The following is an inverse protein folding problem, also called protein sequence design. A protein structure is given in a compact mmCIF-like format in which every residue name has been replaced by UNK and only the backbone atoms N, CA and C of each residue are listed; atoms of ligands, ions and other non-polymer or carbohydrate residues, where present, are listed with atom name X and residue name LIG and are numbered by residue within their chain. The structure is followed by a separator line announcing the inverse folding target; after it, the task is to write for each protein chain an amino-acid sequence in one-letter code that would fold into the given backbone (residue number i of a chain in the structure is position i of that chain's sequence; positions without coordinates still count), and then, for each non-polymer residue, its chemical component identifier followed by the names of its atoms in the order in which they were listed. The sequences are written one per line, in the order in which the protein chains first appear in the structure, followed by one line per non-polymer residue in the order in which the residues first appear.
data_IF_934478571191
#
_entry.id   IF_934478571191
#
_cell.length_a   1.000
_cell.length_b   1.000
_cell.length_c   1.000
_cell.angle_alpha   90.00
_cell.angle_beta   90.00
_cell.angle_gamma   90.00
#
_symmetry.space_group_name_H-M   'P 1'
#
loop_
_entity.id
_entity.type
_entity.pdbx_description
1 polymer ?
#
# COMPACT_ATOMS: atom_id res chain seq x y z
N UNK A 1 5.14 -8.70 -14.94
CA UNK A 1 5.66 -7.18 -15.04
C UNK A 1 6.30 -6.46 -13.75
N UNK A 2 5.82 -6.25 -13.29
CA UNK A 2 6.31 -5.70 -11.87
C UNK A 2 7.60 -6.18 -11.62
N UNK A 3 7.39 -7.34 -10.49
CA UNK A 3 7.93 -8.45 -10.35
C UNK A 3 8.90 -8.91 -11.27
N UNK A 4 8.52 -9.32 -12.63
CA UNK A 4 9.50 -9.70 -13.56
C UNK A 4 9.29 -8.92 -14.37
N UNK A 5 10.02 -7.47 -14.74
CA UNK A 5 9.84 -6.54 -15.89
C UNK A 5 10.62 -6.97 -17.13
N UNK A 6 11.57 -7.88 -16.62
CA UNK A 6 13.07 -8.48 -18.25
C UNK A 6 11.82 -9.19 -19.02
N UNK A 7 11.05 -9.73 -18.65
CA UNK A 7 10.10 -11.05 -18.96
C UNK A 7 8.79 -9.92 -19.85
N UNK A 8 8.58 -11.02 -21.32
CA UNK A 8 7.77 -10.70 -21.81
C UNK A 8 6.39 -10.99 -21.73
N UNK A 9 5.09 -9.95 -21.33
CA UNK A 9 4.02 -10.75 -20.40
C UNK A 9 3.02 -10.49 -21.88
N UNK A 10 2.13 -11.64 -21.76
CA UNK A 10 0.95 -11.66 -22.73
C UNK A 10 -0.05 -12.09 -21.98
N UNK A 11 -1.41 -11.47 -22.53
CA UNK A 11 -2.55 -11.67 -21.56
C UNK A 11 -3.58 -11.95 -22.74
N UNK A 12 -4.28 -12.84 -22.79
CA UNK A 12 -5.61 -13.82 -23.42
C UNK A 12 -6.66 -13.44 -22.85
N UNK A 13 -7.39 -12.50 -23.46
CA UNK A 13 -8.80 -11.99 -23.05
C UNK A 13 -10.36 -13.15 -23.10
N UNK A 14 -10.80 -14.23 -22.76
CA UNK A 14 -11.50 -15.00 -22.87
C UNK A 14 -13.21 -13.88 -23.78
N UNK A 15 -12.63 -12.93 -23.15
CA UNK A 15 -14.10 -12.56 -23.47
C UNK A 15 -14.23 -11.97 -25.42
N UNK A 16 -13.11 -10.89 -25.45
CA UNK A 16 -12.98 -10.43 -26.83
C UNK A 16 -11.70 -11.67 -27.56
N UNK A 17 -11.55 -12.85 -26.83
CA UNK A 17 -11.09 -13.85 -27.64
C UNK A 17 -9.48 -13.28 -28.30
N UNK A 18 -8.96 -12.09 -27.96
CA UNK A 18 -7.95 -11.34 -28.53
C UNK A 18 -6.62 -11.89 -27.69
N UNK A 19 -5.32 -11.70 -28.35
CA UNK A 19 -4.06 -12.01 -27.30
C UNK A 19 -3.44 -10.92 -27.46
N UNK A 20 -3.42 -10.30 -26.41
CA UNK A 20 -2.56 -9.10 -26.45
C UNK A 20 -0.95 -9.37 -25.71
N UNK A 21 -0.05 -8.37 -26.27
CA UNK A 21 1.04 -7.99 -25.54
C UNK A 21 1.09 -6.96 -24.57
N UNK A 22 1.30 -7.60 -22.91
CA UNK A 22 1.34 -6.31 -21.96
C UNK A 22 2.83 -5.41 -22.19
N UNK A 23 2.36 -4.23 -21.46
CA UNK A 23 3.70 -3.68 -21.17
C UNK A 23 3.01 -2.90 -20.17
N UNK A 24 3.88 -2.77 -19.20
CA UNK A 24 3.93 -1.96 -17.84
C UNK A 24 4.41 -0.68 -17.78
N UNK A 25 4.13 0.74 -17.40
CA UNK A 25 4.81 1.62 -17.18
C UNK A 25 5.70 1.50 -15.69
N UNK A 26 6.22 1.34 -15.94
CA UNK A 26 7.80 0.80 -14.82
C UNK A 26 7.91 1.95 -14.17
N UNK A 27 8.54 2.60 -15.15
CA UNK A 27 9.19 3.78 -14.51
C UNK A 27 8.32 5.30 -13.98
N UNK A 28 7.35 5.31 -14.56
CA UNK A 28 5.96 6.04 -13.81
C UNK A 28 5.21 5.56 -12.13
N UNK A 29 5.64 3.98 -12.20
CA UNK A 29 4.97 3.46 -11.05
C UNK A 29 5.88 3.89 -9.80
N UNK A 30 7.07 3.87 -10.08
CA UNK A 30 8.53 3.97 -9.15
C UNK A 30 8.51 5.57 -8.55
N UNK A 31 8.17 6.46 -9.95
CA UNK A 31 8.03 7.57 -9.86
C UNK A 31 6.82 8.19 -8.45
N UNK A 32 5.89 7.60 -8.63
CA UNK A 32 4.23 8.12 -8.21
C UNK A 32 4.92 7.46 -6.54
N UNK A 33 5.41 5.87 -6.66
CA UNK A 33 6.02 5.86 -5.22
C UNK A 33 7.14 6.39 -4.16
N UNK A 34 7.69 7.06 -5.06
CA UNK A 34 8.93 7.38 -4.84
C UNK A 34 8.28 8.99 -4.03
N UNK A 35 7.37 9.93 -4.99
CA UNK A 35 6.32 10.94 -4.58
C UNK A 35 6.01 10.58 -3.44
N UNK A 36 5.17 9.43 -2.71
CA UNK A 36 4.90 9.13 -2.13
C UNK A 36 5.30 8.56 -0.61
N UNK A 37 6.56 8.52 -0.79
CA UNK A 37 7.36 8.32 -0.06
C UNK A 37 8.03 9.34 0.47
N UNK A 38 8.48 10.31 0.10
CA UNK A 38 9.22 11.78 0.57
C UNK A 38 8.41 12.31 0.70
N UNK A 39 6.66 12.08 0.54
CA UNK A 39 5.63 13.10 1.41
C UNK A 39 5.45 12.49 2.59
N UNK A 40 5.67 11.52 2.71
CA UNK A 40 5.57 10.33 3.97
C UNK A 40 6.61 11.13 4.65
N UNK A 41 7.72 11.13 4.46
CA UNK A 41 8.95 10.80 5.18
C UNK A 41 9.01 12.65 5.96
N UNK A 42 8.00 12.99 5.52
CA UNK A 42 8.10 14.62 6.41
C UNK A 42 6.79 14.38 7.41
N UNK A 43 5.98 13.38 7.34
CA UNK A 43 5.01 13.27 8.46
C UNK A 43 5.37 13.21 10.07
N UNK A 44 4.69 13.70 10.97
CA UNK A 44 4.87 13.58 12.36
C UNK A 44 3.98 12.67 13.03
N UNK A 45 2.93 12.49 12.55
CA UNK A 45 2.14 11.11 13.12
C UNK A 45 1.49 10.35 11.90
N UNK A 46 1.59 9.42 12.02
CA UNK A 46 1.32 8.08 11.30
C UNK A 46 -0.21 6.96 11.71
N UNK A 47 -0.72 6.50 10.87
CA UNK A 47 -1.44 5.34 11.15
C UNK A 47 -1.07 4.25 10.35
N UNK A 48 -1.20 3.31 11.27
CA UNK A 48 -1.25 1.29 11.22
C UNK A 48 -2.57 1.49 11.13
N UNK A 49 -3.08 0.77 9.92
CA UNK A 49 -3.95 -0.13 9.54
C UNK A 49 -3.81 -1.32 9.44
N UNK A 50 -4.28 -2.40 10.12
CA UNK A 50 -4.44 -3.62 10.61
C UNK A 50 -5.54 -4.02 9.89
N UNK A 51 -5.86 -4.94 8.51
CA UNK A 51 -7.02 -5.74 8.44
C UNK A 51 -7.47 -6.49 8.87
N UNK A 52 -8.31 -6.57 9.54
CA UNK A 52 -9.09 -7.84 10.11
C UNK A 52 -10.25 -8.82 9.14
N UNK A 53 -9.83 -8.59 8.03
CA UNK A 53 -10.92 -9.53 6.84
C UNK A 53 -10.02 -10.48 6.09
N UNK A 54 -10.60 -11.76 6.98
CA UNK A 54 -9.32 -12.80 6.37
C UNK A 54 -7.89 -12.91 7.18
N UNK A 55 -7.04 -13.75 5.90
CA UNK A 55 -5.77 -13.62 6.27
C UNK A 55 -5.16 -12.26 5.39
N UNK A 56 -5.91 -11.26 5.15
CA UNK A 56 -4.79 -10.27 5.01
C UNK A 56 -3.92 -9.59 5.88
N UNK A 57 -4.34 -9.25 6.65
CA UNK A 57 -3.61 -9.04 8.02
C UNK A 57 -2.24 -9.55 8.50
N UNK A 58 -1.47 -8.85 9.05
CA UNK A 58 -0.13 -9.90 9.71
C UNK A 58 0.36 -8.61 10.91
N UNK A 59 -0.04 -9.40 12.51
CA UNK A 59 0.56 -8.71 13.09
C UNK A 59 2.23 -8.84 13.66
N UNK A 60 2.87 -9.54 13.61
CA UNK A 60 4.70 -10.36 13.50
C UNK A 60 4.92 -8.47 12.18
N UNK A 61 4.32 -8.00 11.35
CA UNK A 61 4.83 -7.03 10.46
C UNK A 61 3.87 -5.65 10.98
N UNK A 62 3.07 -5.99 11.72
CA UNK A 62 2.56 -4.43 12.84
C UNK A 62 3.40 -4.54 13.94
N UNK A 63 4.25 -5.79 14.28
CA UNK A 63 5.12 -5.82 15.77
C UNK A 63 6.34 -4.83 15.03
N UNK A 64 6.97 -5.41 13.68
CA UNK A 64 8.06 -4.67 13.64
C UNK A 64 7.71 -3.44 12.88
N UNK A 65 6.40 -2.69 12.49
CA UNK A 65 6.64 -1.42 12.51
C UNK A 65 6.50 -0.80 13.64
N UNK A 66 5.81 -1.19 15.00
CA UNK A 66 5.99 -0.28 16.14
C UNK A 66 7.51 -0.08 16.98
N UNK A 67 8.08 -1.26 16.49
CA UNK A 67 8.97 -1.68 17.18
C UNK A 67 10.00 -0.29 16.61
N UNK A 68 10.24 -0.50 15.21
CA UNK A 68 10.77 0.85 14.35
C UNK A 68 10.52 2.45 14.67
N UNK A 69 9.26 2.66 14.90
CA UNK A 69 8.32 3.94 15.26
C UNK A 69 8.89 4.17 16.74
N UNK A 70 8.53 3.17 17.44
CA UNK A 70 8.75 3.28 18.61
C UNK A 70 10.24 3.54 19.34
N UNK A 71 11.67 3.17 18.53
CA UNK A 71 13.38 3.49 18.04
C UNK A 71 13.08 4.82 17.67
N UNK A 72 12.30 5.39 16.36
CA UNK A 72 12.39 6.46 16.10
C UNK A 72 12.05 7.87 16.48
N UNK A 73 11.28 7.89 17.74
CA UNK A 73 10.44 8.70 18.35
C UNK A 73 9.42 9.39 17.39
N UNK A 74 8.67 8.69 16.62
CA UNK A 74 7.65 8.53 15.85
C UNK A 74 6.20 8.47 16.70
N UNK A 75 5.50 9.32 16.21
CA UNK A 75 3.66 8.91 17.25
C UNK A 75 3.05 8.26 16.21
N UNK A 76 2.33 7.41 16.52
CA UNK A 76 1.65 6.57 15.78
C UNK A 76 0.26 6.14 15.97
N UNK A 77 -1.12 5.87 15.49
CA UNK A 77 -1.88 5.38 15.73
C UNK A 77 -2.28 4.04 15.20
N UNK A 78 -2.78 3.14 16.25
CA UNK A 78 -3.42 1.60 15.63
C UNK A 78 -4.53 1.66 15.18
N UNK A 79 -5.61 1.32 14.08
CA UNK A 79 -6.81 1.30 13.39
C UNK A 79 -6.99 -0.14 13.00
N UNK A 80 -7.62 -1.20 13.33
CA UNK A 80 -8.19 -2.38 13.06
C UNK A 80 -9.65 -1.83 12.17
N UNK A 81 -9.61 -2.62 10.31
CA UNK A 81 -10.43 -2.50 9.80
C UNK A 81 -10.79 -3.74 9.06
N UNK A 82 -12.21 -4.03 8.44
CA UNK A 82 -12.07 -5.11 7.90
C UNK A 82 -12.15 -4.54 6.74
N UNK A 83 -12.15 -3.39 6.10
CA UNK A 83 -12.19 -2.77 4.80
C UNK A 83 -11.47 -1.25 4.75
N UNK A 84 -10.80 -1.31 4.45
CA UNK A 84 -10.51 -0.16 3.98
C UNK A 84 -10.57 0.91 3.09
N UNK A 85 -11.15 2.21 3.53
CA UNK A 85 -11.62 3.51 2.33
C UNK A 85 -11.33 4.65 2.87
N UNK A 86 -11.25 5.54 1.90
CA UNK A 86 -11.01 6.65 2.17
C UNK A 86 -11.34 7.68 3.45
N UNK A 87 -12.73 7.50 2.86
CA UNK A 87 -13.42 7.91 3.38
C UNK A 87 -13.68 7.91 5.62
N UNK A 88 -13.24 6.61 5.48
CA UNK A 88 -13.21 6.07 6.77
C UNK A 88 -11.89 6.56 7.26
N UNK A 89 -10.65 6.92 6.63
CA UNK A 89 -9.50 7.27 7.36
C UNK A 89 -9.44 9.00 7.04
N UNK A 90 -10.41 9.50 6.69
CA UNK A 90 -10.50 11.03 6.98
C UNK A 90 -11.07 11.22 8.11
N UNK A 91 -11.63 10.70 8.36
CA UNK A 91 -12.19 11.15 9.89
C UNK A 91 -11.38 10.87 10.81
N UNK A 92 -9.94 10.85 11.13
CA UNK A 92 -8.48 11.14 12.06
C UNK A 92 -7.82 11.92 10.91
N UNK A 93 -8.67 13.28 11.20
CA UNK A 93 -7.71 14.17 10.38
C UNK A 93 -6.19 14.66 11.51
N UNK A 94 -6.20 14.21 12.64
CA UNK A 94 -4.54 13.99 12.85
C UNK A 94 -3.37 12.91 12.38
N UNK A 95 -3.95 12.24 11.87
CA UNK A 95 -2.88 11.31 11.05
C UNK A 95 -2.64 12.01 9.38
N UNK A 96 -1.37 11.95 9.23
CA UNK A 96 -1.04 12.50 8.47
C UNK A 96 -0.74 11.49 7.16
N UNK A 97 -0.37 10.56 7.80
CA UNK A 97 0.51 9.35 6.86
C UNK A 97 -0.46 7.73 7.23
N UNK A 98 -0.80 7.22 6.41
CA UNK A 98 -1.29 5.85 6.16
C UNK A 98 -0.65 4.90 5.88
N UNK A 99 -0.22 4.07 7.10
CA UNK A 99 0.87 2.30 6.19
C UNK A 99 -0.20 1.48 6.71
N UNK A 100 -0.22 0.59 6.08
CA UNK A 100 -1.45 -0.47 5.74
C UNK A 100 -0.86 -1.55 5.67
N UNK A 101 -0.98 -2.46 6.46
CA UNK A 101 -0.75 -4.29 6.96
C UNK A 101 -1.81 -4.88 6.33
N UNK A 102 -2.17 -4.65 5.66
CA UNK A 102 -3.09 -5.61 4.73
C UNK A 102 -3.16 -5.80 3.13
N UNK A 103 -4.21 -5.68 2.32
CA UNK A 103 -3.92 -6.09 0.29
C UNK A 103 -2.98 -5.18 0.24
N UNK A 104 -1.95 -5.64 -0.34
CA UNK A 104 -1.21 -4.97 -0.84
C UNK A 104 -1.35 -4.45 -2.42
N UNK A 105 -2.40 -5.07 -2.62
CA UNK A 105 -2.82 -3.91 -4.07
C UNK A 105 -3.45 -2.49 -4.02
N UNK A 106 -4.16 -2.04 -2.62
CA UNK A 106 -4.48 -1.14 -1.85
C UNK A 106 -3.79 -0.15 -2.52
N UNK A 107 -2.69 -0.42 -2.26
CA UNK A 107 -1.39 0.85 -2.02
C UNK A 107 -0.98 1.04 -3.68
N UNK A 108 -0.91 -0.02 -4.14
CA UNK A 108 -0.04 -0.02 -5.29
C UNK A 108 -1.33 0.36 -6.54
N UNK A 109 -2.14 -0.15 -6.46
CA UNK A 109 -3.34 0.27 -7.25
C UNK A 109 -4.46 1.76 -7.36
N UNK A 110 -4.55 2.00 -5.73
CA UNK A 110 -5.48 3.32 -5.11
C UNK A 110 -4.84 3.83 -3.78
N UNK A 111 -3.22 3.76 -4.15
CA UNK A 111 -2.70 4.25 -3.19
C UNK A 111 -2.67 5.95 -3.34
#
# INVERSE_FOLDING_TARGET
MIANSSTPSYRYDPYSKVFYREYYDIDATFQARKDAITTASRAKKFGFILSTLGRQGSLKVLENFEQRFSKAGLEYVIVLLSEIFRGKLGLCEDVETWVQVACPRLSIDCG
#
